data_IF_186097019083
#
_entry.id   IF_186097019083
#
_cell.length_a   1.000
_cell.length_b   1.000
_cell.length_c   1.000
_cell.angle_alpha   90.00
_cell.angle_beta   90.00
_cell.angle_gamma   90.00
#
_symmetry.space_group_name_H-M   'P 1'
#
loop_
_entity.id
_entity.type
_entity.pdbx_description
1 polymer ?
#
# COMPACT_ATOMS: atom_id res chain seq x y z
N UNK A 1 11.01 11.77 -22.72
CA UNK A 1 10.05 13.05 -22.76
C UNK A 1 8.99 13.08 -21.56
N UNK A 2 9.25 14.32 -20.92
CA UNK A 2 8.75 14.53 -19.60
C UNK A 2 7.30 14.37 -19.72
N UNK A 3 6.55 14.01 -18.69
CA UNK A 3 5.22 13.94 -18.47
C UNK A 3 4.77 15.22 -19.17
N UNK A 4 3.43 15.20 -19.70
CA UNK A 4 2.94 16.53 -19.40
C UNK A 4 2.22 17.55 -18.13
N UNK A 5 2.41 18.49 -17.57
CA UNK A 5 2.18 19.28 -16.23
C UNK A 5 0.65 19.23 -15.86
N UNK A 6 -0.28 18.83 -16.18
CA UNK A 6 -1.81 18.34 -16.30
C UNK A 6 -1.56 16.74 -15.16
N UNK A 7 -0.70 15.94 -14.76
CA UNK A 7 -0.52 14.87 -14.34
C UNK A 7 -0.32 14.90 -12.67
N UNK A 8 0.21 16.48 -12.49
CA UNK A 8 0.11 17.16 -11.49
C UNK A 8 -0.72 17.25 -10.52
N UNK A 9 -1.65 17.43 -11.13
CA UNK A 9 -2.78 18.74 -10.75
C UNK A 9 -3.84 17.93 -10.26
N UNK A 10 -4.37 16.53 -10.46
CA UNK A 10 -5.58 15.80 -9.89
C UNK A 10 -5.74 14.55 -9.28
N UNK A 11 -4.91 14.65 -7.83
CA UNK A 11 -5.12 13.53 -6.77
C UNK A 11 -6.25 14.04 -6.25
N UNK A 12 -7.59 14.30 -6.89
CA UNK A 12 -8.68 14.25 -6.22
C UNK A 12 -9.76 13.35 -6.73
N UNK A 13 -10.05 12.39 -5.69
CA UNK A 13 -11.02 11.21 -5.32
C UNK A 13 -11.99 11.54 -6.24
N UNK A 14 -12.19 11.18 -7.37
CA UNK A 14 -13.12 11.03 -7.57
C UNK A 14 -14.04 10.07 -8.04
N UNK A 15 -15.28 10.09 -7.20
CA UNK A 15 -16.70 9.15 -6.67
C UNK A 15 -17.11 9.19 -8.77
N UNK A 16 -17.14 7.81 -9.63
CA UNK A 16 -17.87 8.05 -10.12
C UNK A 16 -17.86 6.61 -10.87
N UNK A 17 -19.08 6.35 -11.17
CA UNK A 17 -20.27 5.69 -11.83
C UNK A 17 -19.53 4.65 -12.25
N UNK A 18 -19.51 3.41 -12.44
CA UNK A 18 -19.17 2.32 -13.21
C UNK A 18 -19.74 2.20 -14.56
N UNK A 19 -18.73 2.25 -15.44
CA UNK A 19 -18.30 2.44 -16.73
C UNK A 19 -18.36 1.19 -17.62
N UNK A 20 -18.62 0.90 -18.77
CA UNK A 20 -18.50 0.04 -19.61
C UNK A 20 -17.08 -0.57 -19.42
N UNK A 21 -15.90 0.92 -19.71
CA UNK A 21 -14.83 0.12 -19.12
C UNK A 21 -14.12 -0.44 -18.07
N UNK A 22 -14.42 -0.36 -17.23
CA UNK A 22 -14.05 -1.14 -15.67
C UNK A 22 -14.46 -2.89 -16.59
N UNK A 23 -15.04 -3.28 -17.07
CA UNK A 23 -14.89 -4.74 -17.95
C UNK A 23 -13.33 -5.17 -18.41
N UNK A 24 -12.53 -4.04 -19.04
CA UNK A 24 -11.16 -4.69 -19.66
C UNK A 24 -10.23 -5.61 -18.62
N UNK A 25 -9.46 -6.58 -18.71
CA UNK A 25 -8.80 -6.94 -17.91
C UNK A 25 -7.67 -6.46 -17.61
N UNK A 26 -6.60 -6.23 -16.68
CA UNK A 26 -5.40 -5.28 -16.19
C UNK A 26 -4.19 -5.72 -17.31
N UNK A 27 -4.45 -7.02 -17.74
CA UNK A 27 -3.41 -7.49 -18.79
C UNK A 27 -3.62 -6.50 -20.44
N UNK A 28 -4.79 -6.19 -20.62
CA UNK A 28 -5.21 -5.24 -21.48
C UNK A 28 -5.19 -4.42 -21.79
N UNK A 29 -5.30 -3.94 -20.11
CA UNK A 29 -5.22 -2.72 -20.44
C UNK A 29 -3.13 -1.88 -20.24
N UNK A 30 -3.11 -2.85 -19.87
CA UNK A 30 -1.32 -2.61 -19.85
C UNK A 30 -0.72 -3.09 -21.26
N UNK A 31 -1.16 -3.80 -21.97
CA UNK A 31 -0.92 -3.83 -23.83
C UNK A 31 -1.14 -3.01 -24.01
N UNK A 32 -2.40 -1.79 -23.91
CA UNK A 32 -2.64 -0.97 -24.56
C UNK A 32 -1.69 0.39 -23.91
N UNK A 33 -1.74 0.40 -22.65
CA UNK A 33 -0.98 1.54 -22.58
C UNK A 33 0.60 1.44 -22.92
N UNK A 34 1.33 0.54 -23.10
CA UNK A 34 2.63 0.24 -23.86
C UNK A 34 2.71 0.72 -24.93
N UNK A 35 1.47 0.43 -25.84
CA UNK A 35 1.38 1.43 -27.34
C UNK A 35 1.32 2.97 -26.82
N UNK A 36 0.73 3.55 -25.84
CA UNK A 36 0.76 4.98 -25.81
C UNK A 36 -0.60 5.17 -25.56
N UNK A 37 -1.58 4.34 -25.23
CA UNK A 37 -2.61 4.67 -25.23
C UNK A 37 -2.67 5.22 -23.32
N UNK A 38 -3.31 6.17 -23.40
CA UNK A 38 -3.36 6.96 -22.46
C UNK A 38 -4.48 7.01 -20.95
N UNK A 39 -5.53 6.65 -22.46
CA UNK A 39 -7.09 6.22 -21.41
C UNK A 39 -6.87 4.58 -20.20
N UNK A 40 -5.71 4.16 -20.94
CA UNK A 40 -5.74 2.90 -20.35
C UNK A 40 -4.80 3.08 -18.89
N UNK A 41 -3.31 3.85 -19.10
CA UNK A 41 -2.97 4.76 -18.08
C UNK A 41 -3.83 4.83 -16.39
N UNK A 42 -5.09 6.00 -16.93
CA UNK A 42 -5.61 6.15 -16.31
C UNK A 42 -6.71 5.75 -15.80
N UNK A 43 -7.23 3.97 -16.68
CA UNK A 43 -7.70 3.38 -16.01
C UNK A 43 -7.24 2.14 -15.47
N UNK A 44 -5.67 1.97 -15.43
CA UNK A 44 -4.84 1.05 -14.32
C UNK A 44 -4.45 2.54 -12.83
N UNK A 45 -4.36 3.23 -12.96
CA UNK A 45 -4.02 4.56 -11.95
C UNK A 45 -5.52 4.53 -11.03
N UNK A 46 -6.50 4.69 -12.00
CA UNK A 46 -7.92 4.33 -11.09
C UNK A 46 -8.19 3.47 -10.15
N UNK A 47 -8.15 2.09 -10.79
CA UNK A 47 -8.22 0.69 -10.41
C UNK A 47 -7.35 0.48 -9.15
N UNK A 48 -5.99 0.83 -9.16
CA UNK A 48 -5.20 0.19 -8.27
C UNK A 48 -4.69 1.57 -6.93
N UNK A 49 -5.29 3.37 -7.22
CA UNK A 49 -4.98 4.09 -6.30
C UNK A 49 -5.06 3.62 -4.68
N UNK A 50 -6.65 2.87 -4.87
CA UNK A 50 -7.05 2.62 -3.56
C UNK A 50 -6.30 1.74 -2.59
N UNK A 51 -5.96 0.92 -3.83
CA UNK A 51 -4.74 -0.28 -3.16
C UNK A 51 -3.19 0.06 -2.65
N UNK A 52 -2.98 1.08 -3.80
CA UNK A 52 -1.65 1.40 -2.84
C UNK A 52 -1.06 2.39 -2.53
N UNK A 53 -2.49 3.75 -2.06
CA UNK A 53 -2.48 4.41 -1.05
C UNK A 53 -2.71 4.24 0.45
N UNK A 54 -3.97 3.03 0.21
CA UNK A 54 -4.42 2.60 1.33
C UNK A 54 -3.10 1.55 1.69
N UNK A 55 -2.59 0.62 0.93
CA UNK A 55 -1.30 -0.07 1.87
C UNK A 55 -0.17 0.69 2.22
N UNK A 56 0.07 2.01 1.77
CA UNK A 56 1.01 2.88 1.95
C UNK A 56 0.83 3.49 3.29
N UNK A 57 -0.44 4.23 3.39
CA UNK A 57 -1.09 4.56 4.54
C UNK A 57 -0.95 3.35 5.92
N UNK A 58 -1.28 2.63 6.15
CA UNK A 58 -1.12 1.21 6.84
C UNK A 58 -0.24 0.96 7.52
N UNK A 59 1.16 1.10 5.93
CA UNK A 59 2.81 0.49 6.67
C UNK A 59 3.21 2.28 7.03
N UNK A 60 3.29 3.23 6.82
CA UNK A 60 3.79 4.67 6.98
C UNK A 60 2.89 5.54 8.73
N UNK A 61 1.42 4.68 8.85
CA UNK A 61 0.85 6.21 9.14
C UNK A 61 1.62 7.40 9.11
N UNK A 62 1.32 7.59 8.17
CA UNK A 62 1.54 9.14 7.76
C UNK A 62 1.01 9.17 6.36
N UNK A 63 -0.22 10.16 6.36
CA UNK A 63 -1.12 10.60 5.28
C UNK A 63 -0.20 10.99 4.18
N UNK A 64 0.71 12.63 4.42
CA UNK A 64 1.85 13.11 3.49
C UNK A 64 2.63 11.75 2.74
N UNK A 65 3.85 10.98 3.69
CA UNK A 65 4.19 10.08 3.15
C UNK A 65 3.80 8.98 2.68
N UNK A 66 2.43 8.70 3.02
CA UNK A 66 1.38 7.61 1.97
C UNK A 66 1.12 8.32 0.92
N UNK A 67 0.60 9.66 0.66
CA UNK A 67 0.68 10.29 -0.72
C UNK A 67 1.40 10.31 -1.73
N UNK A 68 2.25 10.42 -1.14
CA UNK A 68 3.92 11.18 -1.85
C UNK A 68 4.39 9.04 -2.32
N UNK A 69 4.37 8.54 -1.29
CA UNK A 69 4.47 7.17 -2.00
C UNK A 69 3.72 6.33 -3.12
N UNK A 70 2.29 7.02 -2.86
CA UNK A 70 1.25 6.34 -3.84
C UNK A 70 1.77 7.05 -5.44
N UNK A 71 2.32 8.39 -5.58
CA UNK A 71 2.81 8.94 -6.59
C UNK A 71 3.74 8.20 -6.89
N UNK A 72 5.05 8.28 -6.61
CA UNK A 72 6.25 7.72 -6.88
C UNK A 72 5.87 6.48 -7.56
N UNK A 73 5.34 5.35 -6.81
CA UNK A 73 4.52 4.23 -7.33
C UNK A 73 4.29 4.17 -8.71
N UNK A 74 3.50 4.88 -8.74
CA UNK A 74 2.66 4.92 -10.04
C UNK A 74 3.56 5.83 -11.23
N UNK A 75 4.11 6.76 -10.70
CA UNK A 75 5.56 7.16 -11.91
C UNK A 75 6.53 6.34 -12.47
N UNK A 76 7.11 5.65 -11.29
CA UNK A 76 8.11 4.43 -11.15
C UNK A 76 7.12 3.54 -12.55
N UNK A 77 5.73 2.90 -11.64
CA UNK A 77 5.28 1.77 -12.53
C UNK A 77 5.28 2.25 -14.06
N UNK A 78 4.79 3.65 -14.23
CA UNK A 78 4.58 3.93 -15.61
C UNK A 78 5.60 3.79 -16.19
N UNK A 79 6.74 4.37 -16.20
CA UNK A 79 7.79 4.51 -16.85
C UNK A 79 8.40 3.10 -16.77
N UNK A 80 8.44 2.14 -16.03
CA UNK A 80 8.46 0.88 -16.15
C UNK A 80 8.00 -0.20 -16.82
N UNK A 81 6.70 0.00 -17.25
CA UNK A 81 5.56 -0.75 -17.91
C UNK A 81 6.37 -1.83 -18.66
N UNK A 82 6.99 -0.72 -19.72
CA UNK A 82 7.33 -1.75 -20.81
C UNK A 82 8.36 -2.89 -20.04
N UNK A 83 9.46 -3.08 -18.91
CA UNK A 83 9.73 -3.98 -18.56
C UNK A 83 8.91 -5.06 -17.21
N UNK A 84 7.75 -4.84 -17.69
CA UNK A 84 6.77 -6.18 -16.61
C UNK A 84 6.76 -7.31 -17.90
N UNK A 85 7.34 -8.51 -17.28
CA UNK A 85 7.25 -9.96 -18.04
C UNK A 85 5.53 -10.19 -18.62
N UNK A 86 4.47 -9.92 -17.52
CA UNK A 86 3.44 -10.64 -17.90
C UNK A 86 2.47 -9.89 -17.37
N UNK A 87 1.56 -9.23 -18.13
CA UNK A 87 1.09 -8.32 -18.08
C UNK A 87 -0.39 -8.29 -16.80
N UNK A 88 -0.86 -9.85 -17.18
CA UNK A 88 -1.62 -10.48 -16.04
C UNK A 88 -1.16 -10.38 -14.44
N UNK A 89 0.23 -9.76 -14.21
CA UNK A 89 1.06 -10.26 -12.98
C UNK A 89 1.06 -8.47 -12.42
N UNK A 90 0.22 -7.22 -13.79
CA UNK A 90 0.55 -5.64 -13.05
C UNK A 90 0.48 -5.55 -11.63
N UNK A 91 -0.60 -5.97 -11.19
CA UNK A 91 -1.42 -5.73 -9.98
C UNK A 91 0.14 -6.20 -8.74
N UNK A 92 0.45 -7.71 -8.83
CA UNK A 92 1.64 -8.00 -7.77
C UNK A 92 2.66 -7.57 -8.02
N UNK A 93 3.02 -6.93 -9.08
CA UNK A 93 4.40 -6.38 -9.60
C UNK A 93 4.23 -4.76 -8.77
N UNK A 94 2.88 -3.97 -9.16
CA UNK A 94 2.78 -2.81 -8.72
C UNK A 94 2.57 -2.52 -6.85
N UNK A 95 2.51 -3.95 -6.64
CA UNK A 95 2.01 -3.50 -5.12
C UNK A 95 3.68 -4.09 -4.42
N UNK A 96 4.68 -4.96 -5.20
CA UNK A 96 5.92 -4.73 -4.84
C UNK A 96 6.93 -3.80 -5.53
N UNK A 97 6.37 -2.95 -6.22
CA UNK A 97 6.90 -1.60 -6.52
C UNK A 97 6.92 -0.72 -4.47
N UNK A 98 5.20 -0.48 -4.47
CA UNK A 98 4.85 0.48 -3.35
C UNK A 98 5.51 -0.22 -2.29
N UNK A 99 6.05 -1.47 -1.89
CA UNK A 99 6.30 -1.80 -0.44
C UNK A 99 7.81 -1.44 -0.57
N UNK A 100 8.40 -1.92 -1.72
CA UNK A 100 9.73 -1.03 -1.71
C UNK A 100 9.88 0.54 -1.52
N UNK A 101 8.77 1.40 -2.36
CA UNK A 101 9.01 2.91 -1.91
C UNK A 101 8.77 3.09 -0.28
N UNK A 102 7.64 2.25 0.14
CA UNK A 102 7.37 2.38 1.65
C UNK A 102 8.52 1.96 2.43
N UNK A 103 9.36 0.83 2.09
CA UNK A 103 10.26 0.66 2.56
C UNK A 103 11.53 1.75 3.10
N UNK A 104 11.79 2.11 1.60
CA UNK A 104 12.99 3.72 1.58
C UNK A 104 12.29 4.27 1.89
N UNK A 105 11.31 5.04 2.09
CA UNK A 105 10.82 6.41 2.78
C UNK A 105 11.01 5.99 4.66
N UNK A 106 10.67 4.83 4.94
CA UNK A 106 10.63 4.26 6.44
C UNK A 106 12.21 4.97 6.96
N UNK A 107 13.21 4.07 6.40
CA UNK A 107 14.50 3.96 6.19
C UNK A 107 14.90 5.59 6.39
N UNK A 108 14.40 6.12 5.29
CA UNK A 108 14.68 7.73 5.32
C UNK A 108 14.09 8.07 6.88
N UNK A 109 13.38 8.33 6.78
CA UNK A 109 12.60 8.60 7.97
C UNK A 109 13.58 8.03 9.58
N UNK A 110 13.58 7.30 9.40
CA UNK A 110 14.60 6.68 10.68
C UNK A 110 15.65 6.94 10.56
N UNK A 111 16.49 7.15 9.77
CA UNK A 111 17.94 8.12 9.55
C UNK A 111 17.91 9.18 10.12
N UNK A 112 16.48 10.44 9.76
CA UNK A 112 16.60 11.60 10.00
C UNK A 112 15.97 11.61 11.69
N UNK A 113 15.25 11.20 11.75
CA UNK A 113 14.93 11.16 13.24
C UNK A 113 16.26 10.91 14.22
N UNK A 114 17.11 10.05 13.45
CA UNK A 114 18.41 9.60 14.20
C UNK A 114 19.55 10.78 14.52
N UNK A 115 19.70 11.53 13.32
CA UNK A 115 20.04 12.66 13.22
C UNK A 115 19.40 14.19 13.22
N UNK A 116 18.29 14.15 13.65
CA UNK A 116 17.37 15.77 14.09
C UNK A 116 16.51 15.02 15.31
N UNK A 117 17.10 14.92 16.62
CA UNK A 117 16.15 14.29 17.34
C UNK A 117 14.81 14.97 18.10
N UNK A 118 15.39 16.39 17.69
CA UNK A 118 14.58 17.82 18.29
C UNK A 118 13.46 18.01 16.86
N UNK A 119 13.55 17.40 15.98
CA UNK A 119 12.41 18.18 14.82
C UNK A 119 10.94 16.74 15.39
N UNK A 120 10.91 16.93 16.41
CA UNK A 120 9.47 16.09 15.80
C UNK A 120 8.52 16.74 14.70
N UNK A 121 8.31 16.37 13.55
CA UNK A 121 7.76 15.82 12.86
C UNK A 121 6.14 15.84 13.35
N UNK A 122 5.38 16.47 14.09
CA UNK A 122 3.89 16.41 14.22
C UNK A 122 3.46 15.44 13.15
N UNK A 123 3.66 14.28 13.20
CA UNK A 123 3.03 12.94 12.43
C UNK A 123 1.46 13.14 12.71
N UNK A 124 0.64 13.68 11.91
CA UNK A 124 -0.75 13.14 12.01
C UNK A 124 -0.70 11.67 11.75
N UNK A 125 -1.03 10.84 12.89
CA UNK A 125 -0.96 9.45 13.40
C UNK A 125 -2.37 8.95 12.61
N UNK A 126 -2.12 8.26 11.53
CA UNK A 126 -3.46 8.42 11.15
C UNK A 126 -4.10 6.76 11.42
N UNK A 127 -4.81 6.73 12.10
CA UNK A 127 -5.67 5.86 12.60
C UNK A 127 -6.14 4.95 11.79
N UNK A 128 -6.28 3.33 11.61
CA UNK A 128 -7.18 2.67 11.38
C UNK A 128 -8.48 3.04 11.38
N UNK A 129 -8.76 3.48 12.58
CA UNK A 129 -10.09 3.54 12.95
C UNK A 129 -10.96 4.82 11.49
N UNK A 130 -10.16 5.67 11.56
CA UNK A 130 -10.44 7.16 10.47
C UNK A 130 -10.67 5.82 9.30
N UNK A 131 -10.48 5.10 8.62
CA UNK A 131 -10.72 4.24 7.84
C UNK A 131 -12.60 3.47 8.08
N UNK A 132 -12.40 2.96 9.48
CA UNK A 132 -13.66 2.06 9.66
C UNK A 132 -14.72 2.24 9.11
N UNK A 133 -15.72 1.57 8.42
CA UNK A 133 -17.05 1.90 8.11
C UNK A 133 -17.80 2.74 8.62
N UNK A 134 -18.57 3.60 8.25
CA UNK A 134 -19.87 4.35 8.80
C UNK A 134 -20.83 3.04 9.47
N UNK A 135 -20.86 2.33 9.24
CA UNK A 135 -21.61 1.16 9.45
C UNK A 135 -21.35 0.35 10.82
N UNK A 136 -19.62 0.43 10.95
CA UNK A 136 -19.26 -0.49 11.76
C UNK A 136 -19.66 0.01 13.37
N UNK A 137 -20.39 -1.13 13.97
CA UNK A 137 -20.57 -0.77 15.80
C UNK A 137 -19.64 -0.64 16.41
N UNK A 138 -19.97 -0.24 17.94
CA UNK A 138 -19.02 -0.12 18.58
C UNK A 138 -18.06 -0.88 19.25
N UNK A 139 -18.48 -2.34 19.34
CA UNK A 139 -17.86 -2.94 19.69
C UNK A 139 -16.68 -3.16 18.41
N UNK A 140 -17.11 -3.61 16.98
CA UNK A 140 -16.14 -3.17 15.93
C UNK A 140 -14.63 -2.50 16.17
N UNK A 141 -15.12 -1.02 16.37
CA UNK A 141 -14.40 -0.15 16.61
C UNK A 141 -13.25 -0.45 17.52
N UNK A 142 -13.62 -0.63 18.68
CA UNK A 142 -13.00 -1.13 19.81
C UNK A 142 -11.39 -1.76 19.18
N UNK A 143 -12.31 -3.80 18.53
CA UNK A 143 -11.60 -3.99 18.01
C UNK A 143 -10.39 -3.27 16.73
N UNK A 144 -11.06 -2.73 16.31
CA UNK A 144 -10.32 -2.33 14.89
C UNK A 144 -9.41 -1.28 15.67
N UNK A 145 -9.27 -0.72 16.79
CA UNK A 145 -8.17 0.41 17.73
C UNK A 145 -7.21 -0.69 18.15
N UNK A 146 -7.60 -1.77 18.54
CA UNK A 146 -7.25 -2.60 19.25
C UNK A 146 -5.73 -3.28 18.49
N UNK A 147 -6.33 -3.81 17.26
CA UNK A 147 -5.64 -4.57 16.23
C UNK A 147 -4.61 -3.33 16.02
N UNK A 148 -5.34 -2.19 15.34
CA UNK A 148 -4.25 -1.02 14.66
C UNK A 148 -3.09 -0.74 16.16
N UNK A 149 -3.50 -0.88 17.20
CA UNK A 149 -2.57 -0.52 18.35
C UNK A 149 -1.38 -1.68 18.31
N UNK A 150 -1.62 -3.06 17.87
CA UNK A 150 -1.06 -3.80 17.55
C UNK A 150 -0.03 -3.94 16.56
N UNK A 151 -0.88 -3.68 15.73
CA UNK A 151 0.32 -3.15 14.17
C UNK A 151 0.73 -2.06 14.11
N UNK A 152 0.49 -1.14 14.79
CA UNK A 152 1.64 -0.33 15.33
C UNK A 152 2.88 0.04 16.04
N UNK A 153 3.15 -1.39 16.64
CA UNK A 153 3.65 -2.08 17.74
C UNK A 153 4.66 -2.62 17.35
N UNK A 154 4.03 -3.57 15.87
CA UNK A 154 5.17 -4.45 15.01
C UNK A 154 6.20 -4.07 14.58
N UNK A 155 7.50 -4.62 14.02
CA UNK A 155 8.26 -3.96 13.03
C UNK A 155 8.00 -4.11 11.73
N UNK A 156 8.42 -3.29 10.85
CA UNK A 156 7.95 -3.21 9.64
C UNK A 156 8.07 -4.73 8.97
N UNK A 157 9.37 -5.25 8.95
CA UNK A 157 9.96 -6.12 8.75
C UNK A 157 8.43 -7.61 8.70
N UNK A 158 7.95 -7.55 10.23
CA UNK A 158 6.38 -7.77 10.33
C UNK A 158 5.33 -7.87 10.14
N UNK A 159 5.33 -6.53 9.94
CA UNK A 159 3.98 -5.80 9.63
C UNK A 159 3.00 -5.57 8.24
N UNK A 160 4.37 -5.52 7.12
CA UNK A 160 4.29 -5.95 5.91
C UNK A 160 3.95 -6.67 5.06
N UNK A 161 4.20 -7.90 5.46
CA UNK A 161 3.48 -9.36 5.20
C UNK A 161 2.29 -9.61 6.18
N UNK A 162 2.43 -9.50 7.11
CA UNK A 162 0.85 -9.52 7.25
C UNK A 162 -0.25 -8.56 7.26
N UNK A 163 0.15 -7.25 6.79
CA UNK A 163 -1.10 -6.74 5.95
C UNK A 163 -1.07 -6.93 4.18
N UNK A 164 0.01 -7.33 4.18
CA UNK A 164 -0.32 -7.77 2.14
C UNK A 164 -1.02 -9.44 2.36
N UNK A 165 -1.03 -10.05 3.24
CA UNK A 165 -1.77 -11.28 3.35
C UNK A 165 -3.06 -11.36 3.74
N UNK A 166 -3.26 -10.69 5.34
CA UNK A 166 -4.53 -10.42 5.75
C UNK A 166 -5.66 -9.27 5.26
N UNK A 167 -4.85 -7.83 5.04
CA UNK A 167 -5.83 -7.08 4.66
C UNK A 167 -6.08 -6.72 3.04
N UNK A 168 -4.68 -6.84 2.37
CA UNK A 168 -4.65 -6.35 0.94
C UNK A 168 -4.93 -8.41 0.36
N UNK A 169 -5.28 -9.22 0.99
CA UNK A 169 -5.16 -10.48 -0.08
C UNK A 169 -4.55 -10.87 -0.67
N UNK A 170 -3.37 -10.56 -0.59
CA UNK A 170 -2.16 -11.18 -1.18
C UNK A 170 -1.96 -12.57 -0.90
N UNK A 171 -1.49 -13.34 -2.26
CA UNK A 171 -1.22 -14.49 -1.77
C UNK A 171 -0.06 -14.89 -1.22
N UNK A 172 0.52 -15.62 -0.98
CA UNK A 172 1.74 -16.24 0.08
C UNK A 172 3.11 -15.85 -0.57
N UNK A 173 2.81 -16.40 -2.10
CA UNK A 173 3.75 -16.09 -3.24
C UNK A 173 3.88 -14.66 -3.64
N UNK A 174 3.06 -13.96 -4.05
CA UNK A 174 2.62 -12.57 -4.04
C UNK A 174 3.50 -11.61 -3.07
N UNK A 175 3.14 -11.93 -1.66
CA UNK A 175 3.72 -10.92 -0.75
C UNK A 175 4.85 -11.45 -0.44
N UNK A 176 5.78 -12.46 -0.51
CA UNK A 176 7.02 -13.24 -0.91
C UNK A 176 7.75 -12.12 -1.47
N UNK A 177 7.42 -12.43 -3.15
CA UNK A 177 8.02 -11.41 -3.91
C UNK A 177 8.00 -9.61 -3.76
N UNK A 178 6.92 -9.64 -3.23
CA UNK A 178 6.64 -7.75 -2.43
C UNK A 178 7.38 -7.36 -1.54
N UNK A 179 8.10 -8.96 -0.50
CA UNK A 179 8.47 -8.43 0.24
C UNK A 179 10.32 -8.41 0.02
N UNK A 180 10.38 -8.77 -0.61
CA UNK A 180 11.81 -9.96 -1.78
C UNK A 180 12.47 -10.94 -0.26
N UNK A 181 11.75 -11.35 -0.26
CA UNK A 181 12.36 -12.88 0.87
C UNK A 181 11.68 -14.33 0.16
N UNK A 182 12.52 -15.55 0.78
CA UNK A 182 11.69 -16.04 0.40
C UNK A 182 10.30 -16.72 1.47
N UNK A 183 9.39 -17.80 0.67
CA UNK A 183 8.28 -18.25 1.02
C UNK A 183 8.14 -18.66 2.42
N UNK A 184 9.68 -19.30 3.03
CA UNK A 184 9.65 -19.88 4.41
C UNK A 184 9.93 -18.58 5.14
N UNK A 185 10.53 -17.35 4.41
CA UNK A 185 10.78 -16.11 5.56
C UNK A 185 9.39 -15.62 5.37
N UNK A 186 8.76 -15.25 4.67
CA UNK A 186 7.20 -14.97 4.58
C UNK A 186 6.35 -15.32 5.96
N UNK A 187 5.97 -16.64 5.42
CA UNK A 187 5.36 -17.74 6.17
C UNK A 187 5.51 -17.90 8.16
N UNK A 188 7.03 -17.67 8.59
CA UNK A 188 7.97 -17.51 9.63
C UNK A 188 7.29 -15.46 10.06
N UNK A 189 7.39 -14.90 9.17
CA UNK A 189 7.34 -13.54 9.51
C UNK A 189 5.64 -13.03 10.00
N UNK A 190 4.84 -13.91 9.24
CA UNK A 190 3.17 -13.53 9.36
C UNK A 190 2.83 -14.54 10.47
N UNK A 191 3.35 -15.57 10.79
CA UNK A 191 3.01 -16.19 12.38
C UNK A 191 3.91 -15.45 13.46
N UNK A 192 4.89 -14.94 13.14
CA UNK A 192 5.79 -14.12 14.43
C UNK A 192 4.62 -12.89 14.95
N UNK A 193 4.42 -12.38 13.69
CA UNK A 193 3.51 -11.25 13.88
C UNK A 193 1.78 -11.65 14.90
N UNK A 194 1.52 -12.80 13.75
CA UNK A 194 0.16 -13.15 14.85
C UNK A 194 0.24 -13.45 15.93
N UNK A 195 1.21 -13.59 16.71
CA UNK A 195 1.97 -14.28 17.69
C UNK A 195 1.75 -13.02 18.77
N UNK A 196 2.39 -11.76 18.11
CA UNK A 196 2.58 -10.53 19.00
C UNK A 196 1.15 -9.75 18.83
N UNK A 197 0.68 -9.73 17.54
CA UNK A 197 -0.85 -9.49 17.91
C UNK A 197 -1.80 -10.27 19.04
N UNK A 198 -1.95 -10.70 18.76
CA UNK A 198 -2.50 -12.10 19.86
C UNK A 198 -2.47 -11.63 21.79
N UNK A 199 -0.96 -11.57 21.29
CA UNK A 199 -0.77 -10.98 22.98
C UNK A 199 -1.03 -9.66 23.13
N UNK A 200 -0.97 -8.88 22.27
CA UNK A 200 -1.30 -7.09 22.54
C UNK A 200 -3.02 -7.15 22.28
N UNK A 201 -3.87 -8.07 22.04
CA UNK A 201 -5.19 -8.10 21.51
C UNK A 201 -6.00 -8.82 23.08
N UNK A 202 -5.32 -10.27 23.46
CA UNK A 202 -5.77 -11.31 24.47
C UNK A 202 -5.72 -10.38 25.68
N UNK A 203 -4.64 -9.37 25.93
CA UNK A 203 -4.33 -9.24 27.43
C UNK A 203 -5.55 -8.13 28.38
N UNK A 204 -6.57 -8.14 26.94
CA UNK A 204 -7.92 -6.97 27.01
C UNK A 204 -9.63 -7.66 27.46
N UNK A 205 -8.99 -9.42 28.40
CA UNK A 205 -9.92 -9.56 28.52
C UNK A 205 -10.05 -9.55 30.14
#
# INVERSE_FOLDING_TARGET
>A
MPLPATARAKLRIVESLPSRDEELPDADLVLRARSGDHWALEMLYRRHVQLVAGTALRLLRNRADAEDVAQETFLLAFEKLSQLAEPAAFRGWLVRIAVSRVHRRFRARKLRGLLLPWRDEESEETSLEAEAREDATPEQRVELALLDRALAALPLELRTPWLLRHVMGCAVEETAAACGCSLATVKRRISAADEKIRLHTGGAR
#
